data_IF_641633310773
#
_entry.id   IF_641633310773
#
_cell.length_a   1.000
_cell.length_b   1.000
_cell.length_c   1.000
_cell.angle_alpha   90.00
_cell.angle_beta   90.00
_cell.angle_gamma   90.00
#
_symmetry.space_group_name_H-M   'P 1'
#
loop_
_entity.id
_entity.type
_entity.pdbx_description
1 polymer ?
#
# COMPACT_ATOMS: atom_id res chain seq x y z
N UNK A 1 -36.20 17.40 1.06
CA UNK A 1 -36.17 16.44 0.06
C UNK A 1 -34.79 15.64 -0.88
N UNK A 2 -34.43 17.12 -1.53
CA UNK A 2 -33.47 16.99 -2.12
C UNK A 2 -31.93 16.16 -1.40
N UNK A 3 -32.18 16.50 -0.17
CA UNK A 3 -30.91 16.01 0.87
C UNK A 3 -30.80 14.73 1.12
N UNK A 4 -31.69 14.72 1.36
CA UNK A 4 -32.61 12.61 1.44
C UNK A 4 -32.48 12.29 0.64
N UNK A 5 -32.54 12.61 -0.58
CA UNK A 5 -32.24 11.53 -1.82
C UNK A 5 -30.58 11.57 -1.83
N UNK A 6 -29.83 12.66 -1.36
CA UNK A 6 -28.26 12.72 -1.96
C UNK A 6 -27.53 11.84 -0.69
N UNK A 7 -28.30 12.12 0.49
CA UNK A 7 -27.83 11.14 1.80
C UNK A 7 -28.20 9.72 1.41
N UNK A 8 -29.15 9.45 0.56
CA UNK A 8 -29.78 7.59 0.11
C UNK A 8 -28.73 7.09 -0.92
N UNK A 9 -28.14 7.90 -1.87
CA UNK A 9 -27.60 7.67 -2.75
C UNK A 9 -26.02 7.72 -2.38
N UNK A 10 -25.28 8.78 -1.38
CA UNK A 10 -24.20 8.50 -1.00
C UNK A 10 -23.86 7.35 -0.35
N UNK A 11 -24.39 7.00 0.69
CA UNK A 11 -24.87 5.79 1.30
C UNK A 11 -25.07 4.42 0.63
N UNK A 12 -25.85 4.24 -0.40
CA UNK A 12 -25.87 3.23 -1.13
C UNK A 12 -24.61 2.68 -1.95
N UNK A 13 -23.97 3.91 -2.87
CA UNK A 13 -22.27 4.25 -3.61
C UNK A 13 -21.66 3.49 -2.73
N UNK A 14 -21.35 4.32 -1.43
CA UNK A 14 -20.50 3.67 -0.21
C UNK A 14 -20.68 2.27 -0.57
N UNK A 15 -21.61 1.93 0.16
CA UNK A 15 -22.02 -0.19 0.15
C UNK A 15 -21.26 -0.57 -0.96
N UNK A 16 -21.90 -0.33 -2.09
CA UNK A 16 -21.45 -0.87 -3.38
C UNK A 16 -19.83 -0.70 -3.60
N UNK A 17 -19.15 0.22 -3.14
CA UNK A 17 -17.91 0.55 -3.19
C UNK A 17 -16.76 -0.36 -2.53
N UNK A 18 -17.61 -0.83 -1.12
CA UNK A 18 -17.06 -1.16 -0.02
C UNK A 18 -17.36 -2.89 -0.19
N UNK A 19 -18.42 -2.93 -0.59
CA UNK A 19 -18.39 -4.68 -1.30
C UNK A 19 -17.69 -5.14 -2.47
N UNK A 20 -17.07 -4.06 -3.68
CA UNK A 20 -16.55 -4.32 -4.47
C UNK A 20 -14.69 -4.37 -4.03
N UNK A 21 -14.37 -3.28 -2.94
CA UNK A 21 -12.96 -3.61 -2.29
C UNK A 21 -13.21 -4.62 -1.66
N UNK A 22 -13.40 -5.62 -0.63
CA UNK A 22 -13.65 -6.35 0.12
C UNK A 22 -14.16 -7.72 -0.16
N UNK A 23 -14.15 -7.85 -1.80
CA UNK A 23 -14.11 -9.01 -2.60
C UNK A 23 -12.93 -9.07 -3.73
N UNK A 24 -12.13 -7.76 -3.76
CA UNK A 24 -10.95 -7.69 -4.72
C UNK A 24 -9.86 -8.81 -4.52
N UNK A 25 -8.97 -9.33 -5.16
CA UNK A 25 -7.90 -9.95 -4.98
C UNK A 25 -7.07 -9.11 -4.16
N UNK A 26 -6.64 -7.91 -4.09
CA UNK A 26 -6.09 -7.49 -3.08
C UNK A 26 -6.50 -7.48 -1.40
N UNK A 27 -7.67 -7.70 -1.62
CA UNK A 27 -8.28 -8.21 -0.09
C UNK A 27 -8.30 -9.29 0.03
N UNK A 28 -7.51 -10.54 -0.40
CA UNK A 28 -7.49 -11.83 -0.13
C UNK A 28 -6.48 -12.03 1.10
N UNK A 29 -6.93 -12.98 1.74
CA UNK A 29 -6.59 -13.24 2.76
C UNK A 29 -6.01 -12.22 3.99
N UNK A 30 -6.64 -11.14 3.87
CA UNK A 30 -6.54 -9.86 5.20
C UNK A 30 -7.68 -9.81 6.06
N UNK A 31 -9.08 -10.54 5.54
CA UNK A 31 -10.13 -10.78 6.53
C UNK A 31 -10.48 -12.26 7.21
N UNK A 32 -10.31 -12.59 8.08
CA UNK A 32 -11.09 -14.03 8.45
C UNK A 32 -12.70 -14.19 7.95
N UNK A 33 -13.39 -15.33 7.96
CA UNK A 33 -14.50 -15.36 7.11
C UNK A 33 -15.66 -14.15 7.93
N UNK A 34 -15.45 -14.82 9.84
CA UNK A 34 -16.28 -14.01 10.47
C UNK A 34 -16.34 -12.92 9.87
N UNK A 35 -15.14 -12.02 10.21
CA UNK A 35 -14.82 -10.55 9.67
C UNK A 35 -15.56 -10.50 8.45
N UNK A 36 -15.76 -10.73 7.68
CA UNK A 36 -16.20 -10.62 6.41
C UNK A 36 -17.94 -11.04 5.88
N UNK A 37 -17.96 -11.90 7.11
CA UNK A 37 -19.66 -12.15 6.83
C UNK A 37 -20.08 -11.21 7.55
N UNK A 38 -19.84 -10.70 8.71
CA UNK A 38 -20.58 -9.83 9.60
C UNK A 38 -20.29 -8.46 8.83
N UNK A 39 -19.34 -7.61 8.24
CA UNK A 39 -19.20 -6.46 7.09
C UNK A 39 -20.52 -7.11 6.55
N UNK A 40 -20.58 -8.19 5.29
CA UNK A 40 -21.66 -8.23 4.53
C UNK A 40 -22.77 -8.36 4.93
N UNK A 41 -23.30 -9.11 6.10
CA UNK A 41 -24.68 -9.44 6.45
C UNK A 41 -24.90 -7.33 6.96
N UNK A 42 -23.98 -6.26 7.54
CA UNK A 42 -24.11 -5.43 7.89
C UNK A 42 -24.85 -4.47 6.86
N UNK A 43 -23.97 -4.40 5.62
CA UNK A 43 -24.15 -3.82 4.31
C UNK A 43 -25.45 -4.53 3.94
N UNK A 44 -25.93 -5.73 4.24
CA UNK A 44 -27.49 -6.15 3.20
C UNK A 44 -28.07 -5.70 4.27
N UNK A 45 -28.42 -5.37 5.42
CA UNK A 45 -29.21 -4.57 6.49
C UNK A 45 -29.55 -3.25 6.28
N UNK A 46 -28.35 -2.79 6.08
CA UNK A 46 -28.48 -0.97 5.52
C UNK A 46 -28.97 -1.30 4.40
N UNK A 47 -28.82 -2.05 3.20
CA UNK A 47 -29.51 -2.03 2.15
C UNK A 47 -31.20 -2.70 1.66
N UNK A 48 -31.06 -3.35 2.86
CA UNK A 48 -32.73 -3.92 2.74
C UNK A 48 -33.54 -2.39 3.30
N UNK A 49 -32.91 -1.78 4.31
CA UNK A 49 -33.28 -0.70 5.16
C UNK A 49 -33.52 0.64 3.97
N UNK A 50 -32.80 1.06 2.80
CA UNK A 50 -32.58 1.71 2.15
C UNK A 50 -33.45 1.83 0.70
N UNK A 51 -34.07 0.15 0.76
CA UNK A 51 -35.72 -0.07 0.00
C UNK A 51 -36.26 0.06 0.66
N UNK A 52 -36.57 0.06 2.05
CA UNK A 52 -37.64 -0.37 2.76
C UNK A 52 -38.80 1.32 2.38
N UNK A 53 -39.98 0.45 3.02
CA UNK A 53 -40.98 1.51 3.48
C UNK A 53 -40.85 1.92 4.78
N UNK A 54 -39.40 2.30 5.11
CA UNK A 54 -39.19 2.73 6.71
C UNK A 54 -39.55 4.24 6.62
N UNK A 55 -40.23 5.04 7.82
CA UNK A 55 -40.71 6.47 8.01
C UNK A 55 -39.40 7.20 8.07
N UNK A 56 -38.30 6.84 8.62
CA UNK A 56 -37.21 6.91 9.05
C UNK A 56 -36.07 7.21 7.92
N UNK A 57 -36.73 6.48 6.72
CA UNK A 57 -35.91 7.49 5.52
C UNK A 57 -36.37 8.34 5.34
N UNK A 58 -36.91 9.66 5.10
CA UNK A 58 -37.08 10.90 5.42
C UNK A 58 -36.85 11.73 6.45
N UNK A 59 -36.05 10.93 7.28
CA UNK A 59 -34.89 11.89 8.61
C UNK A 59 -33.72 11.59 8.13
N UNK A 60 -33.38 12.73 7.51
CA UNK A 60 -31.64 13.00 7.61
C UNK A 60 -30.70 12.64 8.96
N UNK A 61 -31.65 12.76 10.09
CA UNK A 61 -30.75 12.63 10.69
C UNK A 61 -30.40 10.98 11.30
N UNK A 62 -31.42 10.59 10.67
CA UNK A 62 -31.56 8.56 10.69
C UNK A 62 -30.27 8.27 9.85
N UNK A 63 -30.17 8.79 8.35
CA UNK A 63 -29.49 8.60 7.26
C UNK A 63 -28.00 9.02 7.75
N UNK A 64 -27.80 9.83 8.08
CA UNK A 64 -26.78 10.45 8.83
C UNK A 64 -25.69 9.40 9.79
N UNK A 65 -27.00 8.97 10.60
CA UNK A 65 -26.37 7.97 12.19
C UNK A 65 -26.08 6.65 11.01
N UNK A 66 -27.10 6.02 10.32
CA UNK A 66 -26.85 4.95 9.63
C UNK A 66 -25.42 4.83 8.77
N UNK A 67 -25.31 6.45 7.97
CA UNK A 67 -23.96 6.63 7.28
C UNK A 67 -23.13 6.31 8.03
N UNK A 68 -22.46 7.37 8.95
CA UNK A 68 -21.96 7.15 10.02
C UNK A 68 -21.07 5.55 10.60
N UNK A 69 -22.33 4.84 10.77
CA UNK A 69 -21.95 3.95 11.78
C UNK A 69 -21.68 2.89 10.50
N UNK A 70 -22.50 2.94 9.37
CA UNK A 70 -21.78 1.87 8.11
C UNK A 70 -20.24 2.21 7.78
N UNK A 71 -19.94 3.76 7.65
CA UNK A 71 -18.13 4.00 7.19
C UNK A 71 -17.90 3.64 8.23
N UNK A 72 -17.87 3.77 9.85
CA UNK A 72 -17.11 3.29 10.81
C UNK A 72 -16.98 2.00 10.45
N UNK A 73 -18.03 1.01 10.30
CA UNK A 73 -17.37 -0.30 10.04
C UNK A 73 -16.67 -0.93 9.16
N UNK A 74 -16.86 0.01 7.83
CA UNK A 74 -16.18 -0.26 6.24
C UNK A 74 -14.44 0.25 6.32
N UNK A 75 -15.02 1.57 7.11
CA UNK A 75 -13.30 2.28 7.79
C UNK A 75 -12.54 1.66 7.50
N UNK A 76 -12.47 0.95 9.12
CA UNK A 76 -11.49 -0.47 9.48
C UNK A 76 -11.15 -1.75 8.46
N UNK A 77 -12.14 -2.10 7.54
CA UNK A 77 -11.63 -2.91 6.73
C UNK A 77 -10.59 -2.25 5.26
N UNK A 78 -10.85 -0.50 4.76
CA UNK A 78 -10.75 -0.27 3.96
C UNK A 78 -9.05 0.59 4.41
N UNK A 79 -8.49 0.83 5.88
CA UNK A 79 -7.75 0.91 6.05
C UNK A 79 -6.90 0.16 6.21
N UNK A 80 -7.11 -1.11 6.95
CA UNK A 80 -6.05 -2.09 6.75
C UNK A 80 -6.16 -2.51 5.18
N UNK A 81 -7.19 -3.39 3.99
CA UNK A 81 -6.70 -3.17 2.94
C UNK A 81 -5.78 -2.00 2.28
N UNK A 82 -5.56 -0.62 2.61
CA UNK A 82 -4.99 0.36 1.82
C UNK A 82 -3.54 0.25 2.71
N UNK A 83 -3.32 -0.31 3.85
CA UNK A 83 -1.74 -0.52 4.17
C UNK A 83 -1.17 -1.50 3.95
N UNK A 84 -1.98 -2.94 3.70
CA UNK A 84 -1.56 -3.45 3.23
C UNK A 84 -1.11 -3.27 1.28
N UNK A 85 -2.00 -2.43 0.97
CA UNK A 85 -1.38 -2.40 -0.64
C UNK A 85 -0.27 -1.42 -0.73
N UNK A 86 -0.82 -0.51 0.21
CA UNK A 86 0.67 0.52 -0.01
C UNK A 86 1.90 -0.26 0.75
N UNK A 87 2.33 -0.89 1.50
CA UNK A 87 3.13 -2.06 1.67
C UNK A 87 3.92 -2.03 0.28
N UNK A 88 2.61 -3.53 -0.43
CA UNK A 88 3.11 -3.98 -1.38
C UNK A 88 3.44 -3.06 -2.32
N UNK A 89 2.92 -1.99 -3.19
CA UNK A 89 3.53 -0.73 -4.06
C UNK A 89 5.08 -0.57 -3.53
N UNK A 90 5.08 0.04 -1.99
CA UNK A 90 6.28 0.58 -1.94
C UNK A 90 7.81 -0.28 -1.90
N UNK A 91 7.46 -1.55 -1.70
CA UNK A 91 8.27 -2.24 -2.14
C UNK A 91 8.14 -2.75 -3.32
N UNK A 92 7.76 -3.14 -4.25
CA UNK A 92 7.97 -3.31 -5.76
C UNK A 92 8.72 -1.79 -5.97
N UNK A 93 8.72 -0.42 -5.68
CA UNK A 93 9.36 0.74 -5.83
C UNK A 93 10.57 0.57 -5.15
N UNK A 94 10.91 -0.24 -4.27
CA UNK A 94 12.22 -0.66 -3.89
C UNK A 94 13.28 -1.67 -4.77
N UNK A 95 12.09 -2.42 -4.97
CA UNK A 95 12.79 -3.08 -5.90
C UNK A 95 12.95 -2.71 -7.02
N UNK A 96 12.58 -2.09 -7.72
CA UNK A 96 12.38 -1.71 -9.27
C UNK A 96 14.17 -0.60 -8.69
N UNK A 97 13.81 -0.11 -7.79
CA UNK A 97 15.50 0.95 -7.22
C UNK A 97 16.57 0.37 -7.64
N UNK A 98 16.36 -0.66 -6.67
CA UNK A 98 17.66 -1.54 -6.76
C UNK A 98 18.26 -2.28 -8.08
N UNK A 99 17.48 -2.97 -8.87
CA UNK A 99 17.38 -3.07 -10.07
C UNK A 99 18.06 -2.16 -11.11
N UNK A 100 17.17 -0.68 -11.16
CA UNK A 100 17.74 0.47 -11.89
C UNK A 100 19.06 0.68 -11.43
N UNK A 101 19.53 0.75 -10.25
CA UNK A 101 20.80 0.74 -9.63
C UNK A 101 21.93 -0.17 -10.39
N UNK A 102 21.58 -0.99 -10.08
CA UNK A 102 22.29 -2.21 -10.49
C UNK A 102 22.62 -2.14 -11.89
N UNK A 103 21.74 -2.11 -13.38
CA UNK A 103 21.69 -1.42 -14.28
C UNK A 103 22.62 -0.49 -14.53
N UNK A 104 22.24 0.46 -14.08
CA UNK A 104 23.10 1.63 -14.53
C UNK A 104 24.32 1.84 -13.68
N UNK A 105 25.02 1.20 -12.46
CA UNK A 105 26.61 1.12 -12.16
C UNK A 105 27.44 0.29 -13.55
N UNK A 106 26.41 -1.20 -13.64
CA UNK A 106 27.06 -1.80 -14.44
C UNK A 106 27.24 -1.38 -15.90
N UNK A 107 26.36 -0.63 -16.58
CA UNK A 107 26.87 0.45 -17.60
C UNK A 107 28.26 1.01 -17.80
N UNK A 108 27.64 2.30 -16.10
CA UNK A 108 28.88 2.65 -16.16
C UNK A 108 30.12 2.31 -15.74
N UNK A 109 30.51 0.77 -15.62
CA UNK A 109 31.72 0.30 -15.64
C UNK A 109 32.18 0.17 -16.60
N UNK A 110 31.36 -0.16 -17.99
CA UNK A 110 31.86 -0.74 -19.12
C UNK A 110 32.04 0.68 -20.13
N UNK A 111 31.10 1.73 -19.57
CA UNK A 111 31.98 2.94 -20.25
C UNK A 111 32.87 3.48 -19.41
N UNK A 112 33.41 3.29 -18.39
CA UNK A 112 35.34 3.79 -17.34
C UNK A 112 35.76 2.61 -18.33
N UNK A 113 35.61 1.37 -18.73
CA UNK A 113 36.81 0.34 -18.79
C UNK A 113 37.10 0.73 -20.53
N UNK A 114 35.88 1.40 -21.24
CA UNK A 114 35.96 2.15 -22.78
C UNK A 114 37.11 3.00 -22.50
N UNK A 115 37.44 3.68 -21.43
CA UNK A 115 37.92 4.92 -21.65
C UNK A 115 37.11 6.08 -21.77
N UNK A 116 35.37 6.12 -22.09
CA UNK A 116 34.83 6.75 -22.22
C UNK A 116 34.17 7.89 -21.34
N UNK A 117 34.41 7.00 -19.84
CA UNK A 117 34.17 8.13 -18.41
C UNK A 117 35.24 8.11 -17.46
N UNK A 118 35.60 9.54 -16.71
CA UNK A 118 36.73 9.63 -16.41
C UNK A 118 36.37 10.19 -14.46
N UNK A 119 34.85 10.35 -14.41
CA UNK A 119 35.04 10.90 -13.18
C UNK A 119 34.71 9.90 -12.07
N UNK A 120 34.15 8.78 -12.38
CA UNK A 120 34.46 7.83 -11.24
C UNK A 120 35.16 7.36 -11.46
N UNK A 121 35.78 5.90 -10.36
CA UNK A 121 36.68 4.60 -10.51
C UNK A 121 35.82 3.71 -10.53
N UNK A 122 36.61 2.53 -10.80
CA UNK A 122 35.94 0.78 -10.90
C UNK A 122 36.31 0.80 -9.20
N UNK A 123 37.09 1.17 -8.91
CA UNK A 123 36.97 0.64 -7.12
C UNK A 123 35.79 1.86 -6.84
N UNK A 124 35.29 2.71 -6.87
CA UNK A 124 33.95 3.07 -6.35
C UNK A 124 32.67 2.59 -6.44
N UNK A 125 32.86 2.15 -8.05
CA UNK A 125 31.57 1.45 -8.37
C UNK A 125 31.43 0.09 -7.77
N UNK A 126 32.69 -0.38 -7.19
CA UNK A 126 32.67 -1.89 -6.74
C UNK A 126 31.92 -1.90 -5.68
N UNK A 127 32.33 -0.55 -4.54
CA UNK A 127 31.68 -0.05 -3.43
C UNK A 127 30.41 0.24 -3.35
N UNK A 128 29.76 0.51 -4.45
CA UNK A 128 29.07 0.99 -5.02
C UNK A 128 27.81 -0.69 -5.03
N UNK A 129 28.72 -1.43 -5.81
CA UNK A 129 28.24 -2.69 -6.47
C UNK A 129 27.70 -3.53 -5.31
N UNK A 130 28.59 -3.49 -4.01
CA UNK A 130 29.02 -4.36 -2.90
C UNK A 130 27.72 -3.64 -1.95
N UNK A 131 27.51 -2.49 -1.38
CA UNK A 131 26.40 -2.06 -1.12
C UNK A 131 25.20 -2.34 -1.51
N UNK A 132 25.14 -2.05 -3.10
CA UNK A 132 23.58 -2.33 -3.39
C UNK A 132 23.22 -3.91 -3.30
N UNK A 133 24.07 -4.77 -3.39
CA UNK A 133 24.09 -6.39 -3.12
C UNK A 133 23.39 -6.72 -1.82
N UNK A 134 24.24 -6.27 -0.78
CA UNK A 134 23.98 -5.57 0.77
C UNK A 134 22.37 -5.49 1.21
N UNK A 135 21.97 -3.99 0.41
CA UNK A 135 20.57 -3.49 0.58
C UNK A 135 19.65 -4.63 -0.09
N UNK A 136 20.13 -5.18 -1.79
CA UNK A 136 18.73 -6.55 -2.33
C UNK A 136 18.79 -7.59 -1.06
N UNK A 137 20.00 -8.09 -0.37
CA UNK A 137 19.48 -9.38 0.46
C UNK A 137 18.79 -8.76 1.62
N UNK A 138 18.97 -7.26 2.67
CA UNK A 138 18.13 -7.19 3.17
C UNK A 138 16.52 -6.86 3.01
N UNK A 139 16.36 -6.36 1.72
CA UNK A 139 15.28 -6.15 1.20
C UNK A 139 14.29 -7.61 0.98
N UNK A 140 15.05 -8.88 -0.02
CA UNK A 140 14.63 -10.25 0.13
C UNK A 140 14.44 -10.54 1.61
N UNK A 141 15.17 -10.66 2.68
CA UNK A 141 14.75 -10.68 4.19
C UNK A 141 13.08 -10.09 4.61
N UNK A 142 13.36 -8.49 4.08
CA UNK A 142 11.94 -8.11 4.66
C UNK A 142 10.83 -8.65 3.89
N UNK A 143 11.24 -9.03 2.34
CA UNK A 143 9.91 -9.28 1.60
C UNK A 143 9.10 -11.10 2.10
N UNK A 144 10.46 -11.58 2.15
CA UNK A 144 9.68 -12.62 2.81
C UNK A 144 9.55 -12.89 4.24
N UNK A 145 9.86 -12.06 5.48
CA UNK A 145 9.19 -11.69 6.39
C UNK A 145 7.51 -11.29 5.82
N UNK A 146 7.27 -10.54 5.02
CA UNK A 146 6.02 -9.79 4.80
C UNK A 146 5.23 -10.97 4.40
N UNK A 147 5.68 -12.19 3.39
CA UNK A 147 4.91 -13.13 2.33
C UNK A 147 4.24 -14.13 3.47
N UNK A 148 5.46 -14.11 4.89
CA UNK A 148 4.86 -15.25 5.92
C UNK A 148 3.99 -14.60 6.77
N UNK A 149 3.90 -13.27 6.79
CA UNK A 149 3.17 -12.81 7.47
C UNK A 149 1.42 -12.54 7.73
N UNK A 150 1.24 -12.96 8.98
CA UNK A 150 -0.81 -13.44 9.30
C UNK A 150 -1.15 -11.89 9.15
N UNK A 151 -1.43 -12.07 7.24
CA UNK A 151 -2.28 -10.73 7.24
C UNK A 151 -3.45 -10.25 7.73
N UNK A 152 -4.09 -11.26 8.26
CA UNK A 152 -5.35 -10.93 9.04
C UNK A 152 -5.11 -9.63 9.89
N UNK A 153 -3.76 -9.77 10.53
CA UNK A 153 -3.48 -8.60 11.45
C UNK A 153 -2.75 -7.34 10.83
N UNK A 154 -2.46 -6.13 11.66
CA UNK A 154 -2.02 -5.09 11.47
C UNK A 154 -0.22 -5.78 10.53
N UNK A 155 0.19 -4.89 9.88
CA UNK A 155 1.33 -5.21 9.45
C UNK A 155 2.57 -4.54 10.30
N UNK A 156 3.34 -5.44 10.73
CA UNK A 156 5.11 -4.68 11.80
C UNK A 156 5.95 -3.87 11.12
N UNK A 157 5.66 -3.31 9.62
CA UNK A 157 6.22 -2.30 8.93
C UNK A 157 4.81 -1.26 8.00
N UNK A 158 5.00 -0.17 8.05
CA UNK A 158 4.29 0.82 7.09
C UNK A 158 5.13 0.68 5.80
N UNK A 159 3.98 2.14 5.68
CA UNK A 159 4.70 2.60 4.24
C UNK A 159 5.86 3.86 4.64
N UNK A 160 5.49 4.25 5.34
CA UNK A 160 6.92 5.86 5.90
C UNK A 160 7.97 4.75 6.00
N UNK A 161 8.09 3.44 6.68
CA UNK A 161 9.58 2.77 7.01
C UNK A 161 10.25 2.02 5.50
N UNK A 162 9.24 1.84 4.71
CA UNK A 162 9.93 1.51 3.39
C UNK A 162 10.51 2.59 2.40
N UNK A 163 9.64 4.03 2.63
CA UNK A 163 9.83 5.07 2.22
C UNK A 163 11.16 5.83 3.15
N UNK A 164 11.66 5.69 4.05
CA UNK A 164 12.63 5.70 4.42
C UNK A 164 13.71 5.04 4.59
N UNK A 165 13.19 3.91 3.95
CA UNK A 165 14.60 3.09 3.53
C UNK A 165 15.37 3.05 2.23
N UNK A 166 13.81 3.87 0.72
CA UNK A 166 14.28 4.34 0.18
C UNK A 166 15.00 5.52 0.25
N UNK A 167 14.83 6.66 0.50
CA UNK A 167 15.47 7.84 0.92
C UNK A 167 16.70 7.49 1.53
N UNK A 168 17.10 6.88 2.60
CA UNK A 168 18.33 6.53 3.21
C UNK A 168 19.56 5.40 2.08
N UNK A 169 18.47 4.09 1.37
CA UNK A 169 19.94 4.16 0.42
C UNK A 169 20.15 5.06 -0.82
N UNK A 170 19.23 6.08 -1.42
CA UNK A 170 19.48 7.16 -2.78
C UNK A 170 20.88 8.45 -2.12
N UNK A 171 20.42 8.11 -0.40
CA UNK A 171 21.39 9.44 -0.20
C UNK A 171 22.72 8.56 0.12
N UNK A 172 22.36 7.17 0.18
CA UNK A 172 23.81 6.73 0.28
C UNK A 172 24.72 6.64 -1.28
N UNK A 173 23.79 6.23 -2.00
CA UNK A 173 24.16 6.35 -3.67
C UNK A 173 24.65 7.50 -3.73
N UNK A 174 24.25 8.88 -3.64
CA UNK A 174 24.43 9.88 -3.60
C UNK A 174 25.75 10.42 -3.61
N UNK A 175 26.00 9.55 -1.69
CA UNK A 175 27.32 10.42 -1.43
C UNK A 175 28.35 9.56 -1.59
N UNK A 176 28.19 8.88 -2.11
CA UNK A 176 29.33 7.07 -2.66
C UNK A 176 29.74 7.95 -4.33
N UNK A 177 28.99 8.01 -4.72
CA UNK A 177 28.94 8.91 -6.39
C UNK A 177 30.04 10.34 -6.02
N UNK A 178 29.76 11.20 -5.10
CA UNK A 178 30.27 12.18 -4.59
C UNK A 178 32.07 11.94 -3.64
N UNK A 179 32.26 10.37 -3.48
CA UNK A 179 33.26 10.37 -2.84
C UNK A 179 33.03 10.94 -1.34
N UNK A 180 32.29 11.32 -0.96
CA UNK A 180 32.15 11.68 0.12
C UNK A 180 31.84 10.48 1.52
N UNK A 181 32.95 10.00 2.28
CA UNK A 181 32.62 9.45 3.46
C UNK A 181 31.07 9.25 4.91
#
# INVERSE_FOLDING_TARGET
MKEVIAYKNDLEDYIYKLRDKINSEKAKGLFNDKEKENLVEEMDKVMQWLYSNDEDLYNIHKLEEKSKNMKKLGDIFLSKLYDWDGIKQYLTKMETLLYEKLAYFASMEEQIKRGEKKDMTIETINKINEYIQKEFNNFEAKMYEIDIADKTKEPKINVNDIENMINIFNDNINKMEKGQK
#
